data_IF_677201573910
#
_entry.id   IF_677201573910
#
_cell.length_a   1.000
_cell.length_b   1.000
_cell.length_c   1.000
_cell.angle_alpha   90.00
_cell.angle_beta   90.00
_cell.angle_gamma   90.00
#
_symmetry.space_group_name_H-M   'P 1'
#
loop_
_entity.id
_entity.type
_entity.pdbx_description
1 polymer ?
#
# COMPACT_ATOMS: atom_id res chain seq x y z
N UNK A 1 33.42 -17.64 6.77
CA UNK A 1 32.18 -17.26 6.62
C UNK A 1 31.29 -15.81 7.61
N UNK A 2 31.94 -15.20 7.61
CA UNK A 2 31.75 -14.00 8.24
C UNK A 2 31.59 -12.59 7.57
N UNK A 3 32.64 -12.79 6.70
CA UNK A 3 32.72 -11.39 5.93
C UNK A 3 31.69 -10.89 4.38
N UNK A 4 31.51 -12.20 4.03
CA UNK A 4 30.06 -12.83 3.20
C UNK A 4 28.62 -11.72 3.27
N UNK A 5 28.48 -12.55 4.58
CA UNK A 5 27.10 -11.83 5.42
C UNK A 5 27.28 -10.53 5.68
N UNK A 6 28.56 -9.87 5.70
CA UNK A 6 28.39 -8.56 6.18
C UNK A 6 28.30 -7.84 4.99
N UNK A 7 28.57 -8.39 3.62
CA UNK A 7 28.85 -7.81 2.16
C UNK A 7 26.96 -7.52 1.90
N UNK A 8 26.45 -8.52 2.23
CA UNK A 8 24.94 -8.66 1.57
C UNK A 8 24.25 -8.29 2.35
N UNK A 9 24.35 -7.77 3.57
CA UNK A 9 23.55 -7.23 4.54
C UNK A 9 23.94 -5.41 4.21
N UNK A 10 24.93 -5.43 3.56
CA UNK A 10 25.14 -3.73 3.33
C UNK A 10 24.88 -3.73 1.52
N UNK A 11 24.51 -4.75 1.27
CA UNK A 11 24.03 -4.39 -0.51
C UNK A 11 22.17 -4.37 -0.44
N UNK A 12 21.63 -4.76 0.58
CA UNK A 12 20.12 -4.98 0.78
C UNK A 12 19.81 -3.53 1.20
N UNK A 13 20.81 -2.94 2.54
CA UNK A 13 20.81 -1.51 2.84
C UNK A 13 20.93 -0.17 1.81
N UNK A 14 21.60 -0.67 0.93
CA UNK A 14 22.13 0.07 -0.11
C UNK A 14 20.69 0.09 -1.18
N UNK A 15 20.16 -0.92 -1.49
CA UNK A 15 19.23 -0.64 -2.11
C UNK A 15 17.74 0.03 -1.77
N UNK A 16 17.79 -0.44 -0.34
CA UNK A 16 16.58 0.25 0.30
C UNK A 16 16.86 2.36 0.31
N UNK A 17 18.09 2.19 0.65
CA UNK A 17 18.50 3.87 0.24
C UNK A 17 18.46 4.62 -0.73
N UNK A 18 18.72 3.49 -1.96
CA UNK A 18 18.47 4.35 -3.24
C UNK A 18 17.56 4.94 -3.68
N UNK A 19 15.97 4.37 -3.41
CA UNK A 19 14.85 4.79 -3.45
C UNK A 19 14.45 6.07 -3.23
N UNK A 20 15.06 6.79 -2.41
CA UNK A 20 14.96 8.04 -1.51
C UNK A 20 15.05 9.21 -2.27
N UNK A 21 16.33 9.04 -3.12
CA UNK A 21 16.22 10.61 -3.80
C UNK A 21 16.00 10.77 -5.14
N UNK A 22 14.72 10.17 -5.45
CA UNK A 22 14.55 10.10 -6.97
C UNK A 22 12.92 11.02 -6.91
N UNK A 23 12.77 12.10 -6.21
CA UNK A 23 11.98 12.92 -6.88
C UNK A 23 13.28 14.11 -7.56
N UNK A 24 12.87 13.61 -9.11
CA UNK A 24 13.69 14.49 -9.92
C UNK A 24 14.80 14.45 -10.33
N UNK A 25 15.48 13.02 -11.22
CA UNK A 25 15.82 13.39 -12.02
C UNK A 25 15.89 12.57 -12.94
N UNK A 26 14.52 12.34 -13.87
CA UNK A 26 14.86 11.84 -15.14
C UNK A 26 16.03 12.24 -15.95
N UNK A 27 16.74 11.23 -16.18
CA UNK A 27 18.12 11.69 -16.98
C UNK A 27 17.67 12.32 -18.43
N UNK A 28 17.76 13.82 -18.01
CA UNK A 28 17.92 14.54 -19.20
C UNK A 28 18.98 14.41 -19.82
N UNK A 29 18.89 13.59 -20.76
CA UNK A 29 19.66 13.19 -22.30
C UNK A 29 19.16 14.46 -23.13
N UNK A 30 20.13 15.69 -22.42
CA UNK A 30 20.01 16.92 -23.37
C UNK A 30 20.11 16.90 -24.91
N UNK A 31 18.63 16.58 -25.33
CA UNK A 31 19.24 16.76 -27.43
C UNK A 31 18.32 17.02 -27.00
N UNK A 32 19.41 19.06 -27.38
CA UNK A 32 18.37 20.05 -28.30
C UNK A 32 17.79 19.87 -29.23
N UNK A 33 16.64 19.89 -29.52
CA UNK A 33 15.72 19.68 -31.03
C UNK A 33 14.14 19.61 -30.48
N UNK A 34 13.71 20.34 -29.52
CA UNK A 34 12.30 20.75 -29.71
C UNK A 34 11.40 19.86 -28.77
N UNK A 35 11.88 18.53 -28.43
CA UNK A 35 11.31 17.58 -27.42
C UNK A 35 10.92 18.06 -26.25
N UNK A 36 9.45 18.00 -25.90
CA UNK A 36 8.82 17.98 -24.62
C UNK A 36 9.46 17.09 -24.15
N UNK A 37 9.63 16.90 -22.43
CA UNK A 37 10.18 16.45 -21.21
C UNK A 37 9.56 15.07 -21.21
N UNK A 38 9.44 14.10 -20.75
CA UNK A 38 8.65 12.94 -20.02
C UNK A 38 7.62 13.61 -19.52
N UNK A 39 8.13 14.18 -18.48
CA UNK A 39 7.34 14.51 -17.28
C UNK A 39 6.07 15.85 -18.38
N UNK A 40 6.35 16.79 -18.85
CA UNK A 40 5.59 17.04 -19.62
C UNK A 40 4.18 16.29 -20.55
N UNK A 41 5.07 15.48 -21.14
CA UNK A 41 4.10 14.37 -21.85
C UNK A 41 3.32 13.86 -20.61
N UNK A 42 3.89 13.56 -20.45
CA UNK A 42 2.63 12.38 -18.96
C UNK A 42 1.88 13.91 -17.99
N UNK A 43 2.28 14.71 -18.35
CA UNK A 43 1.38 16.15 -17.59
C UNK A 43 -0.14 16.01 -18.49
N UNK A 44 0.83 16.37 -19.69
CA UNK A 44 -0.46 16.34 -20.54
C UNK A 44 -1.46 14.96 -20.83
N UNK A 45 -0.98 13.61 -20.51
CA UNK A 45 -1.70 12.76 -21.01
C UNK A 45 -2.89 12.60 -19.77
N UNK A 46 -2.29 12.83 -18.65
CA UNK A 46 -3.49 12.86 -17.75
C UNK A 46 -3.94 14.22 -17.59
N UNK A 47 -3.67 15.27 -17.60
CA UNK A 47 -4.59 16.12 -17.84
C UNK A 47 -5.32 15.97 -18.92
N UNK A 48 -5.45 14.92 -19.92
CA UNK A 48 -6.59 14.73 -20.97
C UNK A 48 -7.60 13.60 -19.88
N UNK A 49 -6.74 12.46 -19.37
CA UNK A 49 -7.74 11.45 -18.80
C UNK A 49 -8.50 12.59 -17.59
N UNK A 50 -8.12 12.88 -16.76
CA UNK A 50 -8.90 13.60 -15.67
C UNK A 50 -10.08 15.05 -16.72
N UNK A 51 -9.86 15.34 -17.47
CA UNK A 51 -10.39 16.17 -18.41
C UNK A 51 -11.22 15.46 -18.54
N UNK A 52 -11.52 13.99 -19.76
CA UNK A 52 -11.94 13.65 -20.57
C UNK A 52 -13.34 12.83 -19.42
N UNK A 53 -13.14 12.19 -18.09
CA UNK A 53 -13.24 11.36 -16.93
C UNK A 53 -14.35 12.51 -16.27
N UNK A 54 -14.14 13.99 -15.68
CA UNK A 54 -14.49 14.90 -15.28
C UNK A 54 -16.09 14.67 -15.57
N UNK A 55 -17.02 14.06 -14.32
CA UNK A 55 -18.55 14.00 -14.09
C UNK A 55 -19.02 15.01 -13.57
N UNK A 56 -18.42 15.19 -12.39
CA UNK A 56 -18.69 16.49 -11.37
C UNK A 56 -17.46 17.33 -10.81
N UNK A 57 -17.83 18.07 -9.58
CA UNK A 57 -16.66 19.17 -9.23
C UNK A 57 -16.02 18.26 -7.95
N UNK A 58 -16.41 17.20 -7.52
CA UNK A 58 -15.67 16.02 -6.49
C UNK A 58 -15.01 15.29 -7.11
N UNK A 59 -13.74 14.90 -6.30
CA UNK A 59 -12.85 13.77 -7.15
C UNK A 59 -12.40 12.96 -5.61
N UNK A 60 -12.57 12.16 -6.10
CA UNK A 60 -11.01 10.72 -5.07
C UNK A 60 -9.98 10.55 -5.46
N UNK A 61 -8.51 10.80 -5.31
CA UNK A 61 -7.72 10.46 -5.67
C UNK A 61 -7.37 8.97 -4.58
N UNK A 62 -7.36 8.18 -5.04
CA UNK A 62 -6.86 6.68 -5.06
C UNK A 62 -5.33 6.18 -4.83
N UNK A 63 -4.11 6.46 -3.64
CA UNK A 63 -3.02 6.61 -4.27
C UNK A 63 -2.56 4.96 -3.43
N UNK A 64 -2.01 4.16 -4.50
CA UNK A 64 -1.48 3.20 -3.97
C UNK A 64 0.53 3.60 -3.94
N UNK A 65 1.12 2.40 -3.35
CA UNK A 65 2.20 2.36 -3.77
C UNK A 65 2.61 2.43 -4.89
N UNK A 66 2.04 0.66 -5.79
CA UNK A 66 1.90 0.28 -6.71
C UNK A 66 2.28 -1.09 -6.64
N UNK A 67 2.13 -2.22 -7.58
CA UNK A 67 3.05 -2.97 -8.28
C UNK A 67 3.57 -3.31 -9.12
N UNK A 68 4.92 -4.42 -9.09
CA UNK A 68 5.46 -4.41 -10.07
C UNK A 68 5.14 -5.68 -11.07
N UNK A 69 3.84 -6.44 -10.42
CA UNK A 69 3.48 -7.69 -10.49
C UNK A 69 1.85 -7.77 -11.11
N UNK A 70 1.61 -7.79 -12.50
CA UNK A 70 0.58 -7.84 -13.19
C UNK A 70 -0.73 -8.06 -12.22
N UNK A 71 -0.54 -9.50 -11.33
CA UNK A 71 -1.92 -9.77 -10.85
C UNK A 71 -2.66 -9.03 -9.72
N UNK A 72 -1.51 -7.79 -9.55
CA UNK A 72 -2.48 -6.99 -8.28
C UNK A 72 -3.03 -5.63 -9.14
N UNK A 73 -2.75 -5.44 -10.57
CA UNK A 73 -3.54 -5.18 -11.44
C UNK A 73 -5.42 -5.09 -11.51
N UNK A 74 -5.68 -6.45 -11.26
CA UNK A 74 -6.63 -6.41 -10.78
C UNK A 74 -7.34 -6.28 -9.51
N UNK A 75 -6.50 -6.50 -8.88
CA UNK A 75 -7.12 -6.09 -6.94
C UNK A 75 -7.35 -4.50 -7.40
N UNK A 76 -6.50 -3.68 -7.74
CA UNK A 76 -6.30 -2.07 -8.23
C UNK A 76 -7.90 -1.63 -8.79
N UNK A 77 -8.29 -2.30 -9.91
CA UNK A 77 -9.27 -1.93 -10.83
C UNK A 77 -11.04 -2.68 -9.79
N UNK A 78 -10.92 -3.70 -8.62
CA UNK A 78 -11.86 -4.06 -7.57
C UNK A 78 -11.88 -2.35 -7.03
N UNK A 79 -10.92 -2.10 -6.42
CA UNK A 79 -10.81 -0.75 -5.51
C UNK A 79 -11.46 0.24 -6.31
N UNK A 80 -11.19 0.62 -7.52
CA UNK A 80 -11.62 1.62 -7.94
C UNK A 80 -13.25 1.57 -7.91
N UNK A 81 -13.24 0.23 -8.28
CA UNK A 81 -14.80 -0.22 -8.51
C UNK A 81 -15.87 0.20 -7.91
N UNK A 82 -15.28 -0.04 -6.76
CA UNK A 82 -15.87 -0.10 -5.11
C UNK A 82 -15.77 1.26 -4.82
N UNK A 83 -14.89 1.83 -5.36
CA UNK A 83 -14.96 3.01 -4.50
C UNK A 83 -16.35 4.21 -5.79
N UNK A 84 -16.03 3.65 -6.87
CA UNK A 84 -17.14 4.45 -8.18
C UNK A 84 -18.72 4.03 -7.76
N UNK A 85 -18.84 2.86 -6.37
CA UNK A 85 -20.02 1.94 -6.47
C UNK A 85 -20.47 2.92 -5.16
N UNK A 86 -19.20 2.83 -4.15
CA UNK A 86 -19.83 3.80 -2.84
C UNK A 86 -19.77 5.15 -2.58
N UNK A 87 -19.22 6.06 -3.77
CA UNK A 87 -19.56 7.23 -4.30
C UNK A 87 -19.71 7.72 -5.65
N UNK A 88 -21.25 7.37 -5.29
CA UNK A 88 -21.99 8.17 -6.49
C UNK A 88 -22.08 9.64 -6.79
N UNK A 89 -21.44 10.14 -7.09
CA UNK A 89 -21.50 11.64 -7.83
C UNK A 89 -19.96 12.62 -7.53
N UNK A 90 -19.03 11.09 -7.39
CA UNK A 90 -16.92 11.61 -6.95
C UNK A 90 -16.64 11.00 -8.24
N UNK A 91 -15.65 11.95 -9.20
CA UNK A 91 -14.67 11.42 -9.60
C UNK A 91 -13.98 10.23 -8.75
N UNK A 92 -13.74 9.05 -9.55
CA UNK A 92 -12.40 8.68 -8.87
C UNK A 92 -11.23 7.97 -9.97
N UNK A 93 -9.88 8.20 -9.82
CA UNK A 93 -8.78 8.08 -9.79
C UNK A 93 -7.84 6.86 -9.19
N UNK A 94 -6.89 6.26 -10.09
CA UNK A 94 -5.79 6.12 -9.50
C UNK A 94 -4.72 6.51 -9.55
N UNK A 95 -3.79 6.97 -8.69
CA UNK A 95 -2.45 6.44 -8.95
C UNK A 95 -1.23 5.78 -7.85
N UNK A 96 0.16 5.65 -8.37
CA UNK A 96 1.12 5.22 -7.93
C UNK A 96 1.69 6.26 -7.37
N UNK A 97 2.47 5.64 -6.05
CA UNK A 97 3.43 6.51 -5.51
C UNK A 97 5.16 6.12 -5.62
N UNK A 98 4.87 5.13 -6.20
CA UNK A 98 6.61 4.22 -6.45
C UNK A 98 6.65 4.73 -7.82
N UNK A 99 7.79 5.45 -8.08
CA UNK A 99 8.35 5.45 -9.50
C UNK A 99 8.93 4.34 -10.43
N UNK A 100 9.38 3.07 -9.18
CA UNK A 100 10.14 1.80 -9.83
C UNK A 100 8.54 0.90 -10.32
N UNK A 101 7.73 1.30 -9.29
CA UNK A 101 6.67 0.37 -10.46
C UNK A 101 5.54 1.25 -11.70
N UNK A 102 5.74 2.12 -11.47
CA UNK A 102 5.15 3.05 -12.38
C UNK A 102 6.19 2.88 -13.82
N UNK A 103 7.50 2.81 -13.46
CA UNK A 103 8.23 2.42 -14.96
C UNK A 103 8.13 0.95 -15.25
N UNK A 104 8.20 0.20 -14.38
CA UNK A 104 8.20 -1.26 -14.85
C UNK A 104 6.41 -1.29 -15.56
N UNK A 105 5.75 -0.86 -14.84
CA UNK A 105 4.55 -1.17 -15.98
C UNK A 105 4.17 -0.56 -16.83
N UNK A 106 5.73 0.63 -17.80
CA UNK A 106 5.45 1.37 -18.52
C UNK A 106 6.29 0.60 -19.42
N UNK A 107 7.40 0.06 -19.29
CA UNK A 107 8.22 -0.52 -20.02
C UNK A 107 9.46 -1.85 -19.34
N UNK A 108 8.56 -2.37 -18.75
CA UNK A 108 8.82 -3.93 -18.01
C UNK A 108 8.54 -5.05 -18.90
N UNK A 109 9.00 -5.97 -18.83
CA UNK A 109 8.60 -7.54 -18.93
C UNK A 109 6.86 -7.43 -19.12
N UNK A 110 6.07 -6.88 -18.12
CA UNK A 110 4.87 -7.04 -17.89
C UNK A 110 4.32 -5.77 -18.59
N UNK A 111 5.15 -4.86 -19.18
CA UNK A 111 4.42 -4.00 -20.03
C UNK A 111 3.11 -4.11 -20.66
N UNK A 112 2.01 -4.06 -19.78
CA UNK A 112 1.21 -4.03 -19.82
C UNK A 112 0.34 -3.17 -20.84
N UNK A 113 0.54 -1.96 -21.42
CA UNK A 113 -0.13 -1.36 -22.19
C UNK A 113 -1.15 -0.32 -21.09
N UNK A 114 -0.97 -0.26 -20.06
CA UNK A 114 -1.50 0.24 -19.03
C UNK A 114 -0.32 1.32 -18.12
N UNK A 115 -0.27 2.60 -18.49
CA UNK A 115 0.16 3.51 -17.64
C UNK A 115 -0.35 3.89 -16.39
N UNK A 116 0.60 4.46 -15.23
CA UNK A 116 0.39 4.55 -14.17
C UNK A 116 1.21 5.98 -14.04
N UNK A 117 0.57 6.69 -13.18
CA UNK A 117 1.37 8.01 -13.17
C UNK A 117 0.85 7.98 -11.65
N UNK A 118 2.02 9.01 -11.13
CA UNK A 118 2.01 9.51 -9.39
C UNK A 118 1.07 10.71 -9.29
N UNK A 119 1.01 10.79 -7.56
CA UNK A 119 0.00 11.42 -7.37
C UNK A 119 0.24 13.41 -7.48
N UNK A 120 1.30 13.51 -8.12
CA UNK A 120 1.74 14.91 -8.74
C UNK A 120 0.95 15.59 -9.37
N UNK A 121 0.83 14.73 -10.98
CA UNK A 121 0.63 14.45 -11.92
C UNK A 121 -0.88 14.78 -11.99
N UNK A 122 -1.45 13.70 -10.99
CA UNK A 122 -3.04 13.40 -10.98
C UNK A 122 -3.29 14.90 -9.98
N UNK A 123 -3.08 15.05 -9.41
CA UNK A 123 -3.23 16.60 -8.21
C UNK A 123 -2.99 17.63 -9.19
N UNK A 124 -2.22 17.85 -9.87
CA UNK A 124 -1.84 19.15 -11.13
C UNK A 124 -3.34 18.81 -12.20
N UNK A 125 -3.29 17.81 -12.58
CA UNK A 125 -4.66 17.91 -13.52
C UNK A 125 -6.24 17.98 -13.24
N UNK A 126 -6.07 17.76 -11.60
CA UNK A 126 -7.40 17.51 -10.56
C UNK A 126 -7.51 19.27 -10.46
N UNK A 127 -6.30 19.76 -10.16
CA UNK A 127 -6.62 21.09 -9.93
C UNK A 127 -6.63 22.03 -11.12
N UNK A 128 -6.17 21.60 -12.36
CA UNK A 128 -6.02 22.67 -13.83
C UNK A 128 -7.66 22.02 -14.33
N UNK A 129 -8.35 21.27 -14.06
CA UNK A 129 -9.91 20.68 -14.31
C UNK A 129 -10.58 21.33 -13.78
N UNK A 130 -10.22 22.19 -12.42
CA UNK A 130 -10.65 22.77 -11.52
C UNK A 130 -12.32 22.14 -10.25
N UNK A 131 -11.58 21.05 -10.34
CA UNK A 131 -12.55 20.43 -9.09
C UNK A 131 -12.15 21.18 -7.54
N UNK A 132 -13.28 21.27 -6.89
CA UNK A 132 -13.95 21.94 -5.85
C UNK A 132 -13.77 21.29 -4.40
N UNK A 133 -14.05 19.50 -4.61
CA UNK A 133 -13.75 19.21 -3.36
C UNK A 133 -13.01 18.09 -4.22
N UNK A 134 -11.83 17.34 -2.85
CA UNK A 134 -10.92 17.00 -3.28
C UNK A 134 -10.18 15.90 -2.45
N UNK A 135 -10.55 14.87 -2.01
CA UNK A 135 -10.32 13.55 -1.16
C UNK A 135 -9.19 12.87 -1.59
N UNK A 136 -7.95 12.88 -1.31
CA UNK A 136 -6.39 11.91 -1.46
C UNK A 136 -6.68 10.73 -0.34
N UNK A 137 -7.19 9.34 -1.07
CA UNK A 137 -7.21 8.51 0.18
C UNK A 137 -5.98 7.50 -0.09
N UNK A 138 -4.89 7.25 0.97
CA UNK A 138 -3.86 6.38 0.80
C UNK A 138 -4.30 5.20 1.12
N UNK A 139 -3.99 3.58 0.89
CA UNK A 139 -4.15 2.51 0.46
C UNK A 139 -3.00 2.06 1.66
N UNK A 140 -2.25 2.38 1.81
CA UNK A 140 -1.26 2.02 2.85
C UNK A 140 -1.44 1.47 4.09
N UNK A 141 -1.19 0.73 4.73
CA UNK A 141 -1.92 -0.59 5.40
C UNK A 141 -1.47 0.30 6.93
N UNK A 142 -0.25 1.35 7.53
CA UNK A 142 -0.23 1.84 8.43
C UNK A 142 0.55 3.56 8.15
N UNK A 143 0.55 4.34 8.94
CA UNK A 143 0.35 5.55 8.94
C UNK A 143 1.93 5.95 8.57
N UNK A 144 3.12 4.95 7.94
CA UNK A 144 4.16 5.11 7.77
C UNK A 144 4.83 6.16 6.82
N UNK A 145 6.50 6.12 6.16
CA UNK A 145 6.66 6.88 5.73
C UNK A 145 6.00 6.95 4.14
N UNK A 146 5.21 6.21 3.82
CA UNK A 146 4.64 6.17 2.49
C UNK A 146 3.55 7.38 2.35
N UNK A 147 2.90 7.06 3.34
CA UNK A 147 1.49 7.62 3.95
C UNK A 147 1.75 9.21 4.15
N UNK A 148 3.51 9.39 4.93
CA UNK A 148 4.06 10.66 5.35
C UNK A 148 3.99 11.31 3.84
N UNK A 149 4.52 10.65 2.93
CA UNK A 149 4.72 10.83 1.51
C UNK A 149 3.61 11.56 0.82
N UNK A 150 2.55 10.74 0.79
CA UNK A 150 1.39 11.12 -0.10
C UNK A 150 0.67 12.47 1.13
N UNK A 151 0.56 12.65 2.05
CA UNK A 151 -0.05 14.13 3.35
C UNK A 151 1.13 14.84 3.01
N UNK A 152 2.38 14.57 3.56
CA UNK A 152 3.31 15.69 3.86
C UNK A 152 3.88 16.42 2.65
N UNK A 153 4.13 15.18 1.25
CA UNK A 153 4.68 15.93 -0.01
C UNK A 153 3.51 16.24 -1.02
N UNK A 154 3.03 15.37 -1.89
CA UNK A 154 2.15 15.46 -2.80
C UNK A 154 0.50 16.57 -2.33
N UNK A 155 0.25 16.25 -1.25
CA UNK A 155 -0.82 16.79 -0.91
C UNK A 155 -0.33 18.82 -0.49
N UNK A 156 0.36 18.48 0.50
CA UNK A 156 0.77 19.65 1.10
C UNK A 156 1.66 20.84 0.11
N UNK A 157 2.31 19.95 -1.24
CA UNK A 157 2.56 20.80 -2.00
C UNK A 157 1.60 20.96 -3.20
N UNK A 158 0.58 20.24 -3.55
CA UNK A 158 -0.59 21.29 -4.20
C UNK A 158 -1.19 21.91 -3.85
N UNK A 159 -1.84 22.22 -2.34
CA UNK A 159 -2.72 23.04 -1.48
C UNK A 159 -1.54 24.24 -1.27
N UNK A 160 -0.20 24.62 -1.20
CA UNK A 160 0.47 25.69 -1.38
C UNK A 160 0.82 26.12 -2.93
N UNK A 161 0.53 25.46 -3.48
CA UNK A 161 0.57 26.02 -5.10
C UNK A 161 2.07 26.08 -5.19
N UNK A 162 2.69 25.10 -4.78
CA UNK A 162 4.62 25.11 -5.04
C UNK A 162 5.27 25.65 -6.29
N UNK A 163 4.11 24.83 -7.79
CA UNK A 163 4.36 25.22 -8.73
C UNK A 163 4.31 26.26 -9.32
N UNK A 164 3.41 26.37 -8.93
CA UNK A 164 2.32 27.96 -9.03
C UNK A 164 2.00 27.99 -10.34
N UNK A 165 1.29 26.69 -10.36
CA UNK A 165 0.18 26.24 -11.66
C UNK A 165 -1.12 26.91 -11.55
N UNK A 166 -1.28 27.14 -10.60
CA UNK A 166 -3.08 27.53 -10.12
C UNK A 166 -3.32 29.02 -9.70
N UNK A 167 -4.58 29.74 -10.47
CA UNK A 167 -4.62 30.79 -9.75
C UNK A 167 -5.07 31.35 -8.20
N UNK A 168 -4.69 32.42 -7.84
CA UNK A 168 -5.22 32.45 -6.26
C UNK A 168 -6.83 32.62 -5.83
N UNK A 169 -7.46 32.55 -7.58
CA UNK A 169 -9.25 32.51 -6.85
C UNK A 169 -9.00 31.06 -6.85
N UNK A 170 -8.86 29.99 -7.94
CA UNK A 170 -8.75 28.59 -7.10
C UNK A 170 -8.34 28.14 -6.54
N UNK A 171 -7.14 29.02 -5.77
CA UNK A 171 -6.64 27.95 -4.83
C UNK A 171 -7.36 28.86 -3.43
N UNK A 172 -8.05 29.86 -2.87
CA UNK A 172 -8.89 29.99 -2.24
C UNK A 172 -10.39 29.51 -2.51
N UNK A 173 -10.89 29.06 -3.89
CA UNK A 173 -11.80 28.53 -3.91
C UNK A 173 -11.85 26.62 -3.06
N UNK A 174 -10.76 26.22 -3.09
CA UNK A 174 -10.28 24.95 -2.43
C UNK A 174 -9.94 24.93 -1.17
N UNK A 175 -9.84 26.10 -0.68
CA UNK A 175 -9.25 26.31 0.97
C UNK A 175 -10.27 25.44 1.67
N UNK A 176 -9.38 24.13 2.57
CA UNK A 176 -10.04 23.34 3.69
C UNK A 176 -11.21 22.38 2.56
N UNK A 177 -10.94 22.46 1.19
CA UNK A 177 -11.80 21.73 0.27
C UNK A 177 -10.40 20.29 -0.02
N UNK A 178 -9.60 20.06 0.72
CA UNK A 178 -8.75 19.68 0.17
C UNK A 178 -8.30 18.53 1.26
N UNK A 179 -8.45 16.87 1.39
CA UNK A 179 -8.52 16.34 2.77
C UNK A 179 -8.12 14.91 2.37
N UNK A 180 -7.22 14.57 3.71
CA UNK A 180 -6.68 12.98 3.27
C UNK A 180 -7.25 11.90 3.87
N UNK A 181 -7.82 11.00 3.49
CA UNK A 181 -8.04 9.27 4.51
C UNK A 181 -6.28 8.99 4.40
N UNK A 182 -6.83 8.36 5.85
CA UNK A 182 -6.04 7.74 6.92
C UNK A 182 -5.26 6.62 6.60
N UNK A 183 -4.57 5.66 6.42
CA UNK A 183 -4.21 4.33 5.91
C UNK A 183 -5.50 3.21 6.81
N UNK A 184 -5.08 1.68 6.31
CA UNK A 184 -5.59 1.01 7.04
C UNK A 184 -6.02 0.75 8.86
N UNK A 185 -4.92 1.01 9.20
CA UNK A 185 -4.53 1.25 10.56
C UNK A 185 -4.15 2.44 10.65
N UNK A 186 -4.97 3.50 10.59
CA UNK A 186 -4.29 5.06 11.01
C UNK A 186 -5.19 5.96 12.38
N UNK A 187 -5.90 4.88 12.80
CA UNK A 187 -6.42 5.66 13.60
C UNK A 187 -6.52 4.66 15.03
N UNK A 188 -6.92 4.99 16.49
CA UNK A 188 -6.88 4.10 17.43
C UNK A 188 -7.61 2.97 17.42
N UNK A 189 -8.98 2.99 16.93
CA UNK A 189 -10.08 1.72 16.39
C UNK A 189 -9.64 0.91 15.31
N UNK A 190 -8.86 0.97 14.66
CA UNK A 190 -8.75 0.22 13.27
C UNK A 190 -7.93 -0.75 13.53
N UNK A 191 -7.18 -1.36 14.25
CA UNK A 191 -6.34 -2.19 14.79
C UNK A 191 -7.78 -3.25 14.89
N UNK A 192 -8.52 -2.84 15.90
CA UNK A 192 -9.77 -3.79 16.55
C UNK A 192 -10.46 -4.39 15.32
N UNK A 193 -10.46 -3.23 14.03
CA UNK A 193 -11.78 -3.53 13.35
C UNK A 193 -11.55 -4.52 12.61
N UNK A 194 -9.53 -4.11 12.27
CA UNK A 194 -9.05 -5.15 11.38
C UNK A 194 -8.67 -6.74 11.38
N UNK A 195 -8.80 -6.56 13.03
CA UNK A 195 -8.50 -8.37 13.53
C UNK A 195 -9.87 -9.00 13.59
N UNK A 196 -10.77 -8.25 14.16
CA UNK A 196 -12.32 -8.76 13.66
C UNK A 196 -12.41 -9.30 12.02
N UNK A 197 -12.21 -8.34 11.36
CA UNK A 197 -12.12 -8.19 10.12
C UNK A 197 -11.70 -9.65 9.46
N UNK A 198 -10.31 -9.37 9.70
CA UNK A 198 -9.37 -10.65 9.02
C UNK A 198 -9.66 -12.01 10.17
N UNK A 199 -10.15 -11.95 10.82
CA UNK A 199 -10.46 -13.06 11.86
C UNK A 199 -12.09 -13.90 10.90
N UNK A 200 -12.84 -12.61 10.72
CA UNK A 200 -13.95 -13.44 9.90
C UNK A 200 -14.03 -13.96 8.52
N UNK A 201 -12.63 -13.73 7.82
CA UNK A 201 -12.50 -14.21 6.45
C UNK A 201 -12.50 -15.74 6.95
N UNK A 202 -13.23 -16.20 5.61
CA UNK A 202 -13.17 -17.71 5.77
C UNK A 202 -12.67 -18.77 5.11
N UNK A 203 -11.36 -18.12 4.48
CA UNK A 203 -10.18 -19.05 4.41
C UNK A 203 -9.06 -18.82 5.94
N UNK A 204 -9.23 -17.71 6.59
CA UNK A 204 -8.35 -17.66 8.12
C UNK A 204 -8.84 -18.82 8.75
N UNK A 205 -10.20 -18.62 9.06
CA UNK A 205 -11.26 -19.57 9.82
C UNK A 205 -10.86 -20.82 9.67
N UNK A 206 -10.86 -21.58 8.39
CA UNK A 206 -10.47 -22.46 7.84
C UNK A 206 -8.91 -23.07 8.58
N UNK A 207 -8.48 -22.35 8.65
CA UNK A 207 -6.75 -22.37 9.27
C UNK A 207 -6.48 -22.47 10.67
N UNK A 208 -7.82 -21.48 11.53
CA UNK A 208 -7.48 -21.58 12.82
C UNK A 208 -8.58 -22.78 13.75
N UNK A 209 -9.55 -23.42 12.56
CA UNK A 209 -10.27 -24.43 12.87
C UNK A 209 -9.89 -25.93 12.52
N UNK A 210 -8.59 -25.53 11.93
CA UNK A 210 -7.91 -26.64 11.55
C UNK A 210 -6.75 -27.15 12.58
N UNK A 211 -7.01 -25.87 13.43
CA UNK A 211 -5.79 -25.92 14.97
C UNK A 211 -4.45 -25.50 13.65
N UNK A 212 -4.32 -25.14 13.30
CA UNK A 212 -3.27 -24.12 12.25
C UNK A 212 -3.14 -23.05 12.67
N UNK A 213 -1.63 -22.60 12.46
CA UNK A 213 -1.22 -20.79 12.67
C UNK A 213 -1.74 -20.38 11.76
N UNK A 214 -1.37 -18.82 12.08
CA UNK A 214 -1.84 -17.46 11.03
C UNK A 214 -0.46 -16.98 11.16
N UNK A 215 0.38 -16.76 10.08
CA UNK A 215 0.96 -15.62 10.32
C UNK A 215 1.49 -14.53 9.55
N UNK A 216 1.24 -13.29 9.80
CA UNK A 216 1.04 -12.38 8.89
C UNK A 216 2.20 -11.50 8.55
N UNK A 217 2.88 -10.95 7.52
CA UNK A 217 3.71 -10.40 6.64
C UNK A 217 3.67 -8.97 6.68
N UNK A 218 3.70 -8.65 7.52
CA UNK A 218 4.00 -6.79 6.88
C UNK A 218 5.35 -6.28 6.68
N UNK A 219 5.15 -5.18 6.10
CA UNK A 219 6.30 -4.11 5.86
C UNK A 219 7.39 -3.95 6.62
N UNK A 220 6.44 -2.96 7.83
CA UNK A 220 7.08 -2.23 8.16
C UNK A 220 7.86 -0.71 7.93
N UNK A 221 8.50 -0.50 9.11
CA UNK A 221 9.62 0.56 8.51
C UNK A 221 10.79 0.65 9.38
N UNK A 222 12.11 0.42 8.97
CA UNK A 222 13.17 0.92 9.77
C UNK A 222 12.96 1.95 10.70
N UNK A 223 13.69 1.76 12.06
CA UNK A 223 13.59 2.78 13.38
C UNK A 223 13.87 4.08 12.71
N UNK A 224 14.71 4.94 11.88
CA UNK A 224 14.65 6.08 11.41
C UNK A 224 13.98 6.73 10.53
N UNK A 225 12.76 5.53 9.67
CA UNK A 225 11.99 5.89 9.01
C UNK A 225 9.95 5.38 9.42
N UNK A 226 10.63 5.09 10.92
CA UNK A 226 9.13 5.08 11.75
C UNK A 226 8.40 6.43 12.03
N UNK A 227 7.95 7.25 10.59
CA UNK A 227 7.26 8.05 11.29
C UNK A 227 5.90 8.07 11.73
N UNK A 228 5.13 8.88 12.78
CA UNK A 228 4.02 9.02 13.79
C UNK A 228 4.39 7.55 14.69
N UNK A 229 5.44 7.02 14.76
CA UNK A 229 5.57 5.51 15.74
C UNK A 229 4.51 4.74 14.83
N UNK A 230 4.13 4.36 13.64
CA UNK A 230 3.31 3.63 13.24
C UNK A 230 3.44 2.16 12.87
N UNK A 231 4.99 1.59 13.35
CA UNK A 231 5.15 0.19 13.46
C UNK A 231 4.51 -0.54 14.67
N UNK A 232 4.58 0.52 15.86
CA UNK A 232 3.64 -0.14 16.79
C UNK A 232 2.55 -0.93 16.75
N UNK A 233 1.55 -0.64 15.25
CA UNK A 233 -0.01 -0.88 14.41
C UNK A 233 0.62 -2.49 14.60
N UNK A 234 1.63 -3.38 14.03
CA UNK A 234 1.48 -4.53 13.89
C UNK A 234 1.99 -5.35 14.98
N UNK A 235 2.19 -4.76 16.22
CA UNK A 235 2.54 -5.39 17.43
C UNK A 235 0.76 -5.29 17.89
N UNK A 236 -0.23 -4.23 17.85
CA UNK A 236 -1.20 -4.15 18.44
C UNK A 236 -2.29 -4.90 17.73
N UNK A 237 -1.63 -5.15 16.31
CA UNK A 237 -2.74 -6.26 15.71
C UNK A 237 -2.52 -7.50 16.15
N UNK A 238 -1.29 -8.14 16.36
CA UNK A 238 -0.94 -9.14 17.29
C UNK A 238 -1.85 -9.47 17.99
N UNK A 239 -1.61 -8.85 19.14
CA UNK A 239 -2.62 -8.74 20.20
C UNK A 239 -4.11 -8.77 20.27
N UNK A 240 -4.83 -7.61 19.10
CA UNK A 240 -5.98 -7.76 18.80
C UNK A 240 -6.42 -9.10 18.68
N UNK A 241 -5.79 -9.42 17.92
CA UNK A 241 -6.20 -11.06 16.88
C UNK A 241 -5.73 -12.31 18.13
N UNK A 242 -4.76 -12.27 18.78
CA UNK A 242 -4.08 -13.22 19.86
C UNK A 242 -5.46 -13.07 21.19
N UNK A 243 -6.06 -11.63 21.34
CA UNK A 243 -7.26 -11.56 22.25
C UNK A 243 -8.77 -12.43 21.71
N UNK A 244 -8.61 -12.87 20.19
CA UNK A 244 -9.48 -13.54 19.85
C UNK A 244 -9.43 -14.44 19.73
N UNK A 245 -8.19 -15.16 19.46
CA UNK A 245 -7.83 -16.83 19.14
C UNK A 245 -6.11 -16.90 19.68
N UNK A 246 -6.09 -16.49 21.32
CA UNK A 246 -4.78 -17.13 21.83
C UNK A 246 -4.33 -18.19 21.20
N UNK A 247 -2.90 -18.23 20.82
CA UNK A 247 -1.66 -19.04 20.15
C UNK A 247 -1.59 -19.40 18.74
N UNK A 248 -2.59 -18.64 18.19
CA UNK A 248 -2.97 -18.78 16.69
C UNK A 248 -2.58 -17.79 15.51
N UNK A 249 -2.15 -16.61 16.03
CA UNK A 249 -1.81 -15.41 15.00
C UNK A 249 -0.83 -15.05 15.42
N UNK A 250 0.06 -14.57 14.75
CA UNK A 250 1.69 -13.93 14.59
C UNK A 250 1.63 -12.96 13.95
N UNK A 251 2.07 -11.81 13.65
CA UNK A 251 2.71 -10.58 13.14
C UNK A 251 4.06 -10.10 13.44
N UNK A 252 4.50 -10.38 11.77
CA UNK A 252 6.36 -9.80 12.15
C UNK A 252 5.90 -9.05 10.72
N UNK A 253 7.17 -8.44 10.50
CA UNK A 253 7.54 -7.84 9.25
C UNK A 253 8.86 -7.91 8.62
N UNK A 254 9.17 -6.95 7.30
CA UNK A 254 10.29 -7.33 6.69
C UNK A 254 11.35 -6.17 7.09
N UNK A 255 10.67 -4.76 7.42
CA UNK A 255 12.18 -4.08 7.81
C UNK A 255 11.56 -2.89 8.91
N UNK A 256 11.18 -3.76 10.39
CA UNK A 256 10.72 -3.46 11.71
C UNK A 256 11.62 -4.36 12.02
N UNK A 257 12.56 -3.44 13.02
CA UNK A 257 13.29 -4.15 13.82
C UNK A 257 12.90 -4.83 15.14
N UNK A 258 13.32 -6.14 15.65
CA UNK A 258 12.46 -6.52 16.57
C UNK A 258 11.54 -7.37 16.29
N UNK A 259 10.91 -7.22 14.81
CA UNK A 259 9.57 -8.27 14.40
C UNK A 259 9.98 -9.02 13.47
N UNK A 260 11.17 -9.64 12.69
CA UNK A 260 11.50 -10.43 11.17
C UNK A 260 11.06 -11.26 11.85
N UNK A 261 10.91 -12.45 10.77
CA UNK A 261 10.03 -14.11 10.69
C UNK A 261 11.05 -14.50 12.27
N UNK A 262 12.51 -14.65 12.33
CA UNK A 262 13.30 -15.27 13.65
C UNK A 262 12.54 -14.58 15.26
N UNK A 263 11.87 -13.06 15.03
CA UNK A 263 11.11 -12.93 16.17
C UNK A 263 9.85 -13.86 16.54
N UNK A 264 8.91 -13.33 15.44
CA UNK A 264 7.84 -14.52 14.85
C UNK A 264 7.78 -15.52 16.13
N UNK A 265 9.21 -16.58 15.53
CA UNK A 265 9.13 -17.81 15.28
C UNK A 265 9.85 -17.97 17.46
N UNK A 266 10.69 -16.73 17.61
CA UNK A 266 10.42 -16.88 19.18
C UNK A 266 9.29 -16.90 19.94
N UNK A 267 8.58 -15.95 19.66
CA UNK A 267 6.98 -15.62 20.51
C UNK A 267 6.05 -16.77 20.13
N UNK A 268 6.04 -17.57 19.31
CA UNK A 268 5.64 -19.04 18.82
C UNK A 268 6.53 -19.97 20.03
N UNK A 269 7.47 -20.07 19.92
CA UNK A 269 8.47 -20.53 20.89
C UNK A 269 8.10 -20.48 22.15
N UNK A 270 7.82 -19.20 22.85
CA UNK A 270 7.54 -18.81 24.14
C UNK A 270 6.30 -19.51 24.45
N UNK A 271 5.29 -18.74 23.55
CA UNK A 271 3.82 -19.68 23.71
C UNK A 271 3.33 -21.13 23.68
N UNK A 272 4.70 -21.63 23.69
CA UNK A 272 4.69 -23.36 23.35
C UNK A 272 4.72 -24.03 22.29
N UNK A 273 4.56 -23.63 21.22
CA UNK A 273 4.31 -23.95 19.66
C UNK A 273 5.87 -23.89 19.03
N UNK A 274 6.47 -25.15 19.11
CA UNK A 274 7.51 -25.73 18.71
C UNK A 274 7.58 -26.67 17.15
N UNK A 275 5.98 -26.38 16.72
CA UNK A 275 5.98 -27.58 15.42
C UNK A 275 4.62 -26.80 15.31
N UNK A 276 4.31 -26.97 14.18
CA UNK A 276 3.13 -27.42 13.28
C UNK A 276 2.43 -26.69 11.66
N UNK A 277 1.27 -26.26 11.55
CA UNK A 277 1.19 -25.77 10.24
C UNK A 277 0.99 -24.35 10.47
N UNK A 278 1.36 -23.71 9.75
CA UNK A 278 1.37 -22.07 9.49
C UNK A 278 1.28 -21.59 8.18
N UNK A 279 -0.12 -20.81 8.21
CA UNK A 279 -0.39 -20.15 6.69
C UNK A 279 0.21 -18.63 6.78
N UNK A 280 1.02 -18.75 5.73
CA UNK A 280 1.11 -17.44 5.63
C UNK A 280 0.17 -16.34 4.80
N UNK A 281 0.85 -15.05 5.36
CA UNK A 281 -0.23 -14.44 4.94
C UNK A 281 0.31 -12.65 4.41
N UNK A 282 0.04 -12.08 3.31
CA UNK A 282 0.76 -10.94 3.57
C UNK A 282 0.11 -9.66 4.19
N UNK A 283 0.11 -8.93 5.46
CA UNK A 283 -0.56 -7.90 5.45
C UNK A 283 0.03 -6.50 4.97
N UNK A 284 -0.47 -6.80 3.33
CA UNK A 284 0.28 -5.36 2.44
C UNK A 284 -1.62 -5.21 1.92
N UNK A 285 -1.09 -3.85 1.47
CA UNK A 285 -2.18 -3.85 0.00
C UNK A 285 -2.79 -4.66 -0.93
N UNK A 286 -1.38 -4.97 -1.13
CA UNK A 286 -0.93 -5.73 -2.51
C UNK A 286 -0.33 -6.50 -2.37
N UNK A 287 0.15 -7.60 -2.98
CA UNK A 287 0.77 -8.51 -3.15
C UNK A 287 1.86 -8.22 -4.01
N UNK A 288 3.35 -7.96 -3.61
CA UNK A 288 4.26 -7.27 -4.76
C UNK A 288 5.54 -8.17 -4.17
N UNK A 289 6.35 -7.91 -4.72
CA UNK A 289 7.54 -8.21 -4.29
C UNK A 289 8.00 -8.81 -2.97
N UNK A 290 7.31 -8.81 -2.07
CA UNK A 290 8.09 -9.08 -0.47
C UNK A 290 7.40 -10.03 -0.28
N UNK A 291 5.70 -10.37 -0.94
CA UNK A 291 4.72 -11.36 -0.86
C UNK A 291 5.56 -12.85 -1.59
N UNK A 292 5.79 -11.94 -2.73
CA UNK A 292 5.99 -13.35 -3.59
C UNK A 292 7.32 -14.04 -3.02
N UNK A 293 8.44 -13.19 -3.04
CA UNK A 293 10.38 -13.47 -2.52
C UNK A 293 10.34 -13.57 -1.17
N UNK A 294 10.13 -12.50 -0.31
CA UNK A 294 10.37 -12.45 1.18
C UNK A 294 9.92 -13.39 1.88
N UNK A 295 8.14 -13.32 1.93
CA UNK A 295 7.39 -14.17 2.11
C UNK A 295 7.32 -16.02 1.55
N UNK A 296 7.08 -16.14 0.67
CA UNK A 296 6.51 -17.02 -0.43
C UNK A 296 7.71 -18.51 -1.01
N UNK A 297 8.70 -17.29 -1.24
CA UNK A 297 9.95 -18.29 -2.22
C UNK A 297 10.35 -19.35 -1.63
N UNK A 298 9.94 -20.17 -2.05
CA UNK A 298 11.01 -21.67 -1.20
C UNK A 298 12.30 -21.93 -1.84
N UNK A 299 12.94 -21.38 -2.80
CA UNK A 299 14.10 -20.90 -3.33
C UNK A 299 15.32 -20.59 -2.47
N UNK A 300 14.59 -19.45 -1.94
CA UNK A 300 14.93 -18.02 -1.06
C UNK A 300 15.17 -18.73 0.69
N UNK A 301 16.68 -19.00 0.88
CA UNK A 301 16.94 -19.31 2.50
C UNK A 301 16.34 -18.50 3.34
N UNK A 302 16.55 -16.87 3.24
CA UNK A 302 15.71 -15.84 3.94
C UNK A 302 14.76 -16.01 3.98
N UNK A 303 13.65 -16.23 2.81
CA UNK A 303 12.52 -16.51 3.02
C UNK A 303 11.65 -17.00 4.31
N UNK A 304 10.13 -16.07 4.40
CA UNK A 304 9.65 -16.68 5.70
C UNK A 304 9.09 -17.82 5.90
N UNK A 305 9.12 -18.73 4.46
CA UNK A 305 8.80 -19.95 4.07
C UNK A 305 9.93 -20.58 4.67
N UNK A 306 11.59 -20.26 4.09
CA UNK A 306 12.10 -21.30 4.27
C UNK A 306 12.95 -21.38 5.57
N UNK A 307 12.51 -20.01 6.39
CA UNK A 307 13.05 -19.82 8.18
C UNK A 307 11.92 -20.70 8.52
N UNK A 308 10.84 -20.20 8.66
CA UNK A 308 9.74 -21.21 9.07
C UNK A 308 9.68 -22.97 9.17
N UNK A 309 9.98 -23.32 7.92
CA UNK A 309 10.05 -24.47 7.30
C UNK A 309 11.56 -25.66 7.94
N UNK A 310 12.64 -24.54 8.06
CA UNK A 310 13.87 -24.65 9.03
C UNK A 310 13.97 -24.87 10.29
N UNK A 311 12.67 -24.36 10.75
CA UNK A 311 12.87 -23.74 12.27
C UNK A 311 11.70 -24.99 12.71
N UNK A 312 11.11 -26.01 11.99
CA UNK A 312 10.53 -27.40 11.89
C UNK A 312 9.37 -26.89 12.13
N UNK A 313 8.56 -26.10 11.36
CA UNK A 313 7.23 -25.43 11.33
C UNK A 313 6.56 -26.47 9.85
N UNK A 314 5.60 -26.43 9.22
CA UNK A 314 4.99 -26.50 8.14
C UNK A 314 4.03 -25.37 7.39
N UNK A 315 5.46 -24.42 6.98
CA UNK A 315 5.00 -23.06 6.21
C UNK A 315 4.39 -22.88 4.86
N UNK A 316 3.68 -22.47 4.57
CA UNK A 316 2.78 -22.46 2.94
C UNK A 316 2.53 -21.18 3.26
N UNK A 317 2.61 -20.50 2.32
CA UNK A 317 1.93 -19.16 2.01
C UNK A 317 0.48 -19.76 1.51
N UNK A 318 -0.55 -18.46 1.56
CA UNK A 318 -1.48 -18.58 1.05
C UNK A 318 -2.00 -18.74 0.38
N UNK A 319 -2.57 -19.38 -0.85
CA UNK A 319 -2.83 -19.27 -2.18
C UNK A 319 -4.16 -19.80 -2.95
N UNK A 320 -4.94 -18.68 -3.31
CA UNK A 320 -6.24 -18.66 -3.54
C UNK A 320 -5.97 -18.78 -5.61
N UNK A 321 -7.45 -18.83 -6.07
CA UNK A 321 -7.30 -19.03 -8.15
C UNK A 321 -8.47 -18.31 -8.20
N UNK A 322 -7.74 -17.70 -9.75
CA UNK A 322 -8.43 -16.83 -10.20
C UNK A 322 -9.66 -17.42 -10.68
N UNK A 323 -11.20 -17.11 -10.57
CA UNK A 323 -13.16 -17.34 -10.51
C UNK A 323 -13.03 -17.30 -12.04
N UNK A 324 -12.64 -15.77 -12.71
CA UNK A 324 -12.03 -15.92 -14.62
C UNK A 324 -11.18 -15.21 -14.61
N UNK A 325 -10.69 -14.89 -16.40
CA UNK A 325 -9.65 -14.62 -16.79
C UNK A 325 -9.75 -13.42 -16.84
N UNK A 326 -8.51 -12.84 -16.20
CA UNK A 326 -8.60 -11.38 -15.79
C UNK A 326 -7.29 -10.83 -16.20
N UNK A 327 -6.95 -9.57 -16.55
CA UNK A 327 -5.83 -8.89 -16.95
C UNK A 327 -5.44 -10.09 -18.12
N UNK A 328 -4.30 -9.70 -19.05
CA UNK A 328 -3.80 -10.01 -20.18
C UNK A 328 -3.18 -11.36 -19.84
N UNK A 329 -2.82 -11.83 -19.15
CA UNK A 329 -1.85 -13.15 -18.95
C UNK A 329 -2.58 -14.28 -17.59
N UNK A 330 -3.20 -13.90 -17.00
CA UNK A 330 -3.65 -14.66 -16.11
C UNK A 330 -5.32 -15.48 -16.43
N UNK A 331 -5.44 -16.45 -16.35
CA UNK A 331 -6.81 -17.52 -16.50
C UNK A 331 -7.48 -17.95 -15.34
N UNK A 332 -8.58 -18.46 -15.47
CA UNK A 332 -9.31 -18.84 -14.37
C UNK A 332 -8.80 -19.87 -14.34
N UNK A 333 -8.52 -20.32 -12.89
CA UNK A 333 -7.36 -21.56 -12.47
C UNK A 333 -6.07 -21.13 -12.11
N UNK A 334 -5.50 -20.22 -12.99
CA UNK A 334 -4.26 -20.12 -12.46
C UNK A 334 -4.27 -19.16 -10.72
N UNK A 335 -3.01 -19.99 -9.92
CA UNK A 335 -3.19 -19.13 -8.56
C UNK A 335 -2.32 -18.41 -8.30
N UNK A 336 -2.99 -17.30 -7.40
CA UNK A 336 -2.16 -16.07 -6.85
C UNK A 336 -2.23 -16.34 -4.97
N UNK A 337 -1.20 -15.20 -4.94
CA UNK A 337 -1.26 -15.10 -3.08
C UNK A 337 -2.30 -13.78 -3.77
N UNK A 338 -3.21 -14.03 -2.22
CA UNK A 338 -4.47 -12.50 -1.96
C UNK A 338 -3.94 -11.73 -0.82
N UNK A 339 -3.35 -10.37 -1.54
CA UNK A 339 -3.28 -9.62 -0.13
C UNK A 339 -4.73 -8.83 0.43
N UNK A 340 -4.62 -7.79 1.50
CA UNK A 340 -5.41 -7.29 1.72
C UNK A 340 -6.41 -6.46 0.96
N UNK A 341 -6.38 -6.01 0.24
CA UNK A 341 -6.93 -5.19 -0.99
C UNK A 341 -8.08 -6.23 -2.21
N UNK A 342 -7.45 -7.38 -1.90
CA UNK A 342 -8.11 -8.76 -2.47
C UNK A 342 -9.68 -8.62 -1.61
N UNK A 343 -9.78 -8.41 -0.20
CA UNK A 343 -10.56 -8.65 0.70
C UNK A 343 -11.69 -7.53 0.64
N UNK A 344 -12.89 -7.95 0.13
CA UNK A 344 -13.96 -6.64 0.54
C UNK A 344 -14.24 -6.37 1.47
N UNK A 345 -14.12 -6.90 2.46
CA UNK A 345 -14.63 -6.58 3.73
C UNK A 345 -13.24 -5.37 4.50
N UNK A 346 -12.34 -5.58 3.97
CA UNK A 346 -10.75 -5.23 4.51
C UNK A 346 -11.09 -3.75 3.83
N UNK A 347 -11.39 -3.53 1.87
CA UNK A 347 -11.54 -2.67 1.27
C UNK A 347 -12.71 -1.74 2.15
N UNK A 348 -13.48 -2.40 2.45
CA UNK A 348 -14.76 -1.08 3.21
C UNK A 348 -13.91 -0.57 4.39
N UNK A 349 -13.23 -1.05 4.64
CA UNK A 349 -12.09 0.03 6.16
C UNK A 349 -11.90 1.50 5.72
N UNK A 350 -11.04 1.17 4.26
CA UNK A 350 -10.72 2.28 3.39
C UNK A 350 -11.52 3.27 2.76
N UNK A 351 -12.95 2.03 2.69
CA UNK A 351 -14.01 3.36 2.08
C UNK A 351 -14.48 4.55 3.36
N UNK A 352 -14.55 3.44 4.54
CA UNK A 352 -14.37 4.24 5.52
C UNK A 352 -14.25 5.07 6.26
N UNK A 353 -12.62 5.26 5.82
CA UNK A 353 -11.63 6.14 6.13
C UNK A 353 -12.11 7.45 4.95
N UNK A 354 -12.54 7.39 3.92
CA UNK A 354 -12.81 7.77 2.92
C UNK A 354 -14.03 8.99 3.25
N UNK A 355 -15.12 8.27 3.54
CA UNK A 355 -15.90 8.71 3.98
C UNK A 355 -15.89 9.72 5.59
N UNK A 356 -15.14 9.44 6.49
CA UNK A 356 -14.64 10.07 7.56
C UNK A 356 -13.64 11.55 7.02
N UNK A 357 -12.49 11.28 5.72
CA UNK A 357 -11.72 12.27 5.56
C UNK A 357 -12.89 13.13 4.74
N UNK A 358 -14.32 12.74 4.03
CA UNK A 358 -14.85 13.90 3.26
C UNK A 358 -15.76 14.76 4.25
N UNK A 359 -16.11 14.14 5.83
CA UNK A 359 -16.35 15.00 6.41
C UNK A 359 -15.51 15.58 7.20
N UNK A 360 -14.96 16.18 6.95
CA UNK A 360 -13.81 16.81 7.34
C UNK A 360 -13.38 18.30 6.43
N UNK A 361 -14.31 18.01 5.42
CA UNK A 361 -14.19 18.97 3.97
C UNK A 361 -14.71 20.37 4.79
N UNK A 362 -14.20 21.55 4.69
CA UNK A 362 -14.91 22.60 5.03
C UNK A 362 -14.35 23.17 6.37
N UNK A 363 -13.35 21.89 6.96
CA UNK A 363 -13.14 22.30 8.74
C UNK A 363 -11.76 22.83 8.50
N UNK A 364 -11.09 22.71 9.77
CA UNK A 364 -9.36 22.83 9.99
C UNK A 364 -9.03 21.52 10.33
N UNK A 365 -9.85 20.49 10.87
CA UNK A 365 -8.85 19.18 10.64
C UNK A 365 -9.06 18.60 9.34
N UNK A 366 -8.58 18.98 8.08
CA UNK A 366 -8.67 18.84 6.90
C UNK A 366 -7.48 17.45 6.37
N UNK A 367 -6.13 18.15 7.39
CA UNK A 367 -5.01 17.33 7.06
C UNK A 367 -4.46 16.42 9.00
N UNK A 368 -5.74 16.07 9.22
CA UNK A 368 -5.23 16.03 10.65
C UNK A 368 -3.97 14.76 10.97
N UNK A 369 -3.40 15.15 12.03
CA UNK A 369 -2.52 14.06 12.13
C UNK A 369 -2.92 12.33 12.37
N UNK A 370 -2.25 11.76 11.90
CA UNK A 370 -2.79 9.96 12.44
C UNK A 370 -2.43 10.14 14.01
N UNK A 371 -3.55 9.16 14.65
CA UNK A 371 -3.41 9.27 16.39
C UNK A 371 -1.95 8.32 16.65
N UNK A 372 -1.13 7.39 15.91
CA UNK A 372 -0.32 6.59 16.81
C UNK A 372 0.94 7.17 17.12
N UNK A 373 0.89 8.74 16.88
CA UNK A 373 1.93 9.62 17.34
C UNK A 373 1.84 9.30 18.85
N UNK A 374 2.74 8.43 19.36
CA UNK A 374 3.01 7.78 20.82
C UNK A 374 3.67 9.22 21.44
N UNK A 375 3.02 9.97 22.45
CA UNK A 375 4.08 11.15 22.99
C UNK A 375 5.12 10.66 24.09
#
# INVERSE_FOLDING_TARGET
MNKIKTLMLAMMTILACATFTACGSDDDNNNSNGNQSNYDRYQQTVNNIVKTQKSSNKVILVVAFGSTWEQAYDTFDKVVSDYKAQFPGWDVFLSFSSAICINNARAGENAASRDFYDPEHFLTAIGLAGYKQIVVQSLQVIPGEEYRRVRDSYVKDFMNNRNGDFTEDYMHSIDKQVVVGVPLMGEDNDVDKLAVVLNDESDIKAVINAGGIVAFMGHGNPENYDYYGANIRYTELEQALQLINPGHYYVGTVDMEDNYVGNVIDRMKDDGITSGKVQLYPLMSIAGDHAHNDMADADDEESWYSVMNAAGYQAEAYETTFTEACWKQHKSGDSYIPALAERSKVRALWIQHTREAIAKLGTDDALSTPTTAVE
#
